data_IF_661568007945
#
_entry.id   IF_661568007945
#
_cell.length_a   1.000
_cell.length_b   1.000
_cell.length_c   1.000
_cell.angle_alpha   90.00
_cell.angle_beta   90.00
_cell.angle_gamma   90.00
#
_symmetry.space_group_name_H-M   'P 1'
#
loop_
_entity.id
_entity.type
_entity.pdbx_description
1 polymer ?
#
# COMPACT_ATOMS: atom_id res chain seq x y z
N UNK A 1 3.76 20.47 -3.48
CA UNK A 1 3.59 19.50 -2.18
C UNK A 1 2.14 20.05 -2.01
N UNK A 2 1.20 18.43 -1.86
CA UNK A 2 0.34 18.51 -1.09
C UNK A 2 0.62 19.10 0.79
N UNK A 3 -0.21 19.96 1.22
CA UNK A 3 0.12 20.36 2.36
C UNK A 3 -0.48 19.40 2.99
N UNK A 4 0.91 18.99 4.48
CA UNK A 4 0.71 18.21 5.13
C UNK A 4 -0.58 17.72 6.04
N UNK A 5 -0.83 18.86 6.32
CA UNK A 5 -2.45 18.89 6.90
C UNK A 5 -3.47 18.34 6.21
N UNK A 6 -3.45 18.16 4.58
CA UNK A 6 -4.47 18.15 3.98
C UNK A 6 -4.28 16.66 3.57
N UNK A 7 -2.95 16.20 3.29
CA UNK A 7 -2.75 14.52 3.50
C UNK A 7 -2.77 14.09 5.22
N UNK A 8 -2.59 14.79 6.18
CA UNK A 8 -2.98 14.25 7.29
C UNK A 8 -4.41 14.05 7.70
N UNK A 9 -5.47 14.93 7.06
CA UNK A 9 -6.51 15.16 7.07
C UNK A 9 -7.26 13.78 6.50
N UNK A 10 -6.41 13.91 5.37
CA UNK A 10 -7.22 12.63 4.26
C UNK A 10 -6.57 11.32 4.40
N UNK A 11 -5.77 10.95 5.48
CA UNK A 11 -5.22 9.41 6.28
C UNK A 11 -6.11 9.80 7.40
N UNK A 12 -6.23 10.45 8.08
CA UNK A 12 -7.35 11.04 9.32
C UNK A 12 -8.66 10.03 8.90
N UNK A 13 -9.04 11.04 8.18
CA UNK A 13 -10.77 10.12 7.39
C UNK A 13 -10.77 8.94 6.98
N UNK A 14 -9.79 8.45 5.76
CA UNK A 14 -9.96 7.26 5.75
C UNK A 14 -9.39 5.89 6.83
N UNK A 15 -8.19 6.49 7.92
CA UNK A 15 -8.54 5.89 8.79
C UNK A 15 -9.91 5.44 9.65
N UNK A 16 -10.75 6.43 9.63
CA UNK A 16 -11.77 6.26 10.59
C UNK A 16 -12.80 5.21 10.12
N UNK A 17 -12.87 5.62 8.77
CA UNK A 17 -13.74 4.82 7.47
C UNK A 17 -13.31 3.32 7.43
N UNK A 18 -12.06 3.41 7.70
CA UNK A 18 -11.45 1.82 7.25
C UNK A 18 -11.55 0.95 8.12
N UNK A 19 -11.15 1.60 9.65
CA UNK A 19 -11.28 0.88 10.72
C UNK A 19 -12.74 0.79 11.40
N UNK A 20 -13.38 1.39 11.02
CA UNK A 20 -15.32 1.38 11.61
C UNK A 20 -15.47 0.17 10.29
N UNK A 21 -14.83 -0.45 9.34
CA UNK A 21 -15.16 -1.04 8.26
C UNK A 21 -14.52 -2.38 8.12
N UNK A 22 -13.60 -2.50 8.21
CA UNK A 22 -12.15 -3.56 8.51
C UNK A 22 -12.00 -3.44 9.61
N UNK A 23 -11.80 -3.21 10.39
CA UNK A 23 -11.56 -3.81 12.26
C UNK A 23 -10.14 -2.86 12.73
N UNK A 24 -10.19 -2.98 13.96
CA UNK A 24 -9.02 -1.98 14.22
C UNK A 24 -7.30 -1.99 13.32
N UNK A 25 -7.47 -3.29 13.09
CA UNK A 25 -6.60 -3.57 12.03
C UNK A 25 -6.35 -3.65 10.87
N UNK A 26 -7.22 -2.73 10.43
CA UNK A 26 -7.64 -2.84 9.29
C UNK A 26 -6.39 -3.09 8.18
N UNK A 27 -6.69 -4.27 7.25
CA UNK A 27 -5.59 -4.74 6.55
C UNK A 27 -5.86 -3.95 5.25
N UNK A 28 -5.20 -2.58 4.70
CA UNK A 28 -5.64 -1.81 3.73
C UNK A 28 -4.45 -2.27 2.48
N UNK A 29 -4.27 -3.65 1.86
CA UNK A 29 -3.79 -4.23 0.90
C UNK A 29 -4.33 -5.07 0.18
N UNK A 30 -4.14 -5.50 -1.18
CA UNK A 30 -4.36 -6.45 -1.82
C UNK A 30 -4.89 -7.67 -1.27
N UNK A 31 -5.76 -8.41 -0.76
CA UNK A 31 -5.12 -10.19 -0.54
C UNK A 31 -5.27 -10.61 -1.78
N UNK A 32 -5.22 -12.44 -1.01
CA UNK A 32 -4.98 -13.51 -2.17
C UNK A 32 -5.58 -14.21 -2.00
N UNK A 33 -6.72 -14.23 -3.08
CA UNK A 33 -7.53 -15.09 -3.49
C UNK A 33 -6.87 -16.48 -4.22
N UNK A 34 -6.01 -16.26 -4.81
CA UNK A 34 -5.68 -16.78 -5.71
C UNK A 34 -6.35 -17.76 -7.24
N UNK A 35 -7.67 -17.31 -7.05
CA UNK A 35 -8.50 -17.55 -8.22
C UNK A 35 -10.35 -17.85 -7.31
N UNK A 36 -10.14 -18.54 -6.28
CA UNK A 36 -10.71 -18.19 -5.73
C UNK A 36 -11.83 -17.59 -5.06
N UNK A 37 -12.47 -17.09 -5.72
CA UNK A 37 -13.07 -15.63 -5.44
C UNK A 37 -14.43 -15.89 -4.89
N UNK A 38 -14.90 -17.28 -4.07
CA UNK A 38 -15.52 -17.13 -3.32
C UNK A 38 -15.41 -17.26 -2.11
N UNK A 39 -14.13 -16.83 -1.54
CA UNK A 39 -13.16 -17.00 -0.46
C UNK A 39 -13.50 -15.57 0.33
N UNK A 40 -13.46 -15.37 1.59
CA UNK A 40 -14.06 -13.94 2.51
C UNK A 40 -12.83 -13.03 2.66
N UNK A 41 -13.02 -11.75 3.13
CA UNK A 41 -11.71 -11.06 2.49
C UNK A 41 -10.97 -11.68 3.77
N UNK A 42 -11.09 -11.63 4.66
CA UNK A 42 -10.64 -12.14 6.11
C UNK A 42 -9.63 -13.48 5.91
N UNK A 43 -10.16 -14.65 5.24
CA UNK A 43 -9.40 -15.71 4.80
C UNK A 43 -8.61 -15.06 3.85
N UNK A 44 -8.70 -14.49 2.89
CA UNK A 44 -8.21 -13.96 1.83
C UNK A 44 -6.93 -13.09 2.18
N UNK A 45 -7.34 -12.45 3.39
CA UNK A 45 -5.94 -11.41 4.02
C UNK A 45 -4.83 -12.52 4.85
N UNK A 46 -5.48 -13.60 5.70
CA UNK A 46 -5.00 -14.47 6.12
C UNK A 46 -3.87 -15.04 5.33
N UNK A 47 -4.32 -15.57 3.79
CA UNK A 47 -3.97 -16.33 3.21
C UNK A 47 -2.65 -15.45 2.48
N UNK A 48 -2.57 -13.83 2.30
CA UNK A 48 -1.61 -13.03 2.09
C UNK A 48 -0.69 -13.31 3.10
N UNK A 49 -0.82 -13.36 4.27
CA UNK A 49 -0.05 -13.22 5.17
C UNK A 49 0.76 -14.22 5.25
N UNK A 50 0.09 -15.76 5.16
CA UNK A 50 1.00 -16.91 5.28
C UNK A 50 1.80 -16.94 4.04
N UNK A 51 1.07 -16.29 2.48
CA UNK A 51 2.09 -16.58 1.57
C UNK A 51 3.04 -15.40 1.51
N UNK A 52 3.03 -14.29 2.76
CA UNK A 52 4.06 -13.61 2.64
C UNK A 52 5.21 -14.37 3.46
N UNK A 53 4.80 -14.97 4.86
CA UNK A 53 5.50 -15.97 5.62
C UNK A 53 6.47 -16.87 5.09
N UNK A 54 5.72 -17.78 4.39
CA UNK A 54 6.73 -18.47 3.07
C UNK A 54 7.70 -18.14 2.46
N UNK A 55 7.22 -17.23 1.95
CA UNK A 55 8.20 -16.66 0.72
C UNK A 55 9.44 -15.90 1.33
N UNK A 56 9.46 -15.49 2.82
CA UNK A 56 10.59 -14.63 3.26
C UNK A 56 10.83 -15.45 4.63
N UNK A 57 10.78 -16.41 4.96
CA UNK A 57 11.08 -17.10 6.05
C UNK A 57 10.32 -16.34 7.49
N UNK A 58 9.49 -15.98 7.55
CA UNK A 58 8.70 -15.52 9.31
C UNK A 58 8.30 -16.70 9.72
N UNK A 59 9.28 -16.88 11.08
CA UNK A 59 8.79 -18.06 12.01
C UNK A 59 10.26 -17.01 13.09
N UNK A 60 9.52 -18.31 14.26
CA UNK A 60 10.14 -18.64 15.39
C UNK A 60 11.42 -17.72 15.46
N UNK A 61 11.65 -16.54 16.03
CA UNK A 61 12.99 -16.15 16.69
C UNK A 61 13.47 -15.26 15.39
N UNK A 62 12.87 -15.13 14.45
CA UNK A 62 12.97 -14.33 13.12
C UNK A 62 12.96 -12.65 13.76
N UNK A 63 13.52 -11.99 13.24
CA UNK A 63 13.42 -10.80 13.20
C UNK A 63 13.34 -9.85 11.93
N UNK A 64 11.82 -9.06 11.51
CA UNK A 64 11.39 -9.25 10.16
C UNK A 64 10.70 -7.43 10.29
N UNK A 65 11.54 -7.00 9.26
CA UNK A 65 10.87 -5.21 8.93
C UNK A 65 9.83 -5.04 8.21
N UNK A 66 8.60 -4.60 8.69
CA UNK A 66 7.73 -3.95 7.78
C UNK A 66 7.69 -2.47 7.03
N UNK A 67 8.07 -2.43 5.83
CA UNK A 67 7.90 -0.77 5.60
C UNK A 67 6.64 -0.79 5.29
N UNK A 68 6.16 0.49 5.97
CA UNK A 68 4.94 1.16 5.63
C UNK A 68 3.33 0.37 6.41
N UNK A 69 4.45 -0.40 7.41
CA UNK A 69 3.09 -0.93 8.28
C UNK A 69 1.77 -1.03 8.30
N UNK A 70 1.19 0.37 8.13
CA UNK A 70 -0.13 0.85 8.05
C UNK A 70 -0.73 0.55 9.67
N UNK A 71 -1.23 -0.15 9.61
CA UNK A 71 -2.06 -0.30 11.61
C UNK A 71 -1.78 -1.98 11.59
N UNK A 72 -0.82 -2.11 10.95
CA UNK A 72 0.02 -3.16 12.13
C UNK A 72 -0.64 -5.15 11.33
N UNK A 73 -1.15 -4.82 10.53
CA UNK A 73 -2.11 -6.50 10.48
C UNK A 73 -1.27 -7.28 10.38
N UNK A 74 0.20 -6.83 9.03
CA UNK A 74 1.46 -7.89 8.94
C UNK A 74 2.11 -8.24 10.41
N UNK A 75 2.30 -7.58 11.16
CA UNK A 75 2.93 -7.50 12.37
C UNK A 75 2.33 -7.96 13.60
N UNK A 76 0.91 -7.92 13.84
CA UNK A 76 0.26 -9.25 14.50
C UNK A 76 0.25 -10.72 13.63
N UNK A 77 0.30 -11.05 12.92
CA UNK A 77 0.61 -12.06 12.28
C UNK A 77 2.30 -12.75 11.92
N UNK A 78 2.71 -11.41 12.16
CA UNK A 78 4.59 -12.25 12.42
C UNK A 78 4.40 -12.20 14.16
N UNK A 79 3.90 -11.74 15.24
CA UNK A 79 4.24 -12.07 16.86
C UNK A 79 2.94 -12.90 16.61
N UNK A 80 2.25 -14.01 15.69
CA UNK A 80 1.20 -14.71 15.92
C UNK A 80 2.38 -15.88 15.60
N UNK A 81 3.43 -15.63 14.47
CA UNK A 81 4.55 -17.05 14.32
C UNK A 81 5.83 -16.43 15.42
N UNK A 82 5.75 -15.99 16.34
CA UNK A 82 6.79 -15.58 17.22
C UNK A 82 7.89 -15.62 16.53
N UNK A 83 8.01 -14.79 15.83
CA UNK A 83 8.29 -13.72 14.89
C UNK A 83 8.93 -12.46 16.26
N UNK A 84 9.41 -11.76 15.74
CA UNK A 84 9.83 -10.43 15.90
C UNK A 84 9.41 -8.92 14.68
N UNK A 85 8.17 -8.17 14.89
CA UNK A 85 8.14 -7.36 13.81
C UNK A 85 8.29 -5.97 14.55
N UNK A 86 9.23 -5.52 13.47
CA UNK A 86 9.50 -4.23 13.62
C UNK A 86 8.73 -3.15 12.41
N UNK A 87 7.64 -2.50 12.56
CA UNK A 87 7.28 -1.49 11.52
C UNK A 87 7.46 -0.11 11.73
N UNK A 88 7.50 0.58 10.31
CA UNK A 88 7.43 1.98 10.25
C UNK A 88 6.69 2.32 8.99
N UNK A 89 6.03 3.32 9.81
CA UNK A 89 4.96 4.15 8.72
C UNK A 89 5.13 6.09 8.88
N UNK A 90 4.71 6.90 7.77
CA UNK A 90 4.77 8.15 8.29
C UNK A 90 3.48 8.89 8.74
N UNK A 91 2.18 7.81 9.37
CA UNK A 91 1.29 8.75 9.66
C UNK A 91 1.26 8.16 11.27
N UNK A 92 1.30 9.42 11.84
CA UNK A 92 1.01 9.45 13.20
C UNK A 92 -0.32 8.84 13.62
N UNK A 93 -0.91 8.34 13.51
CA UNK A 93 -2.49 7.89 13.82
C UNK A 93 -2.47 6.73 13.94
N UNK A 94 -1.43 6.15 12.40
CA UNK A 94 -1.01 4.84 12.46
C UNK A 94 0.10 4.08 13.63
N UNK A 95 0.81 4.76 13.90
CA UNK A 95 2.14 4.43 14.43
C UNK A 95 1.37 4.59 16.27
N UNK A 96 0.49 5.93 16.57
CA UNK A 96 -0.54 5.62 17.57
C UNK A 96 -1.04 4.42 17.98
N UNK A 97 -1.69 3.96 17.34
CA UNK A 97 -2.54 2.87 17.06
C UNK A 97 -2.56 1.36 17.44
N UNK A 98 -1.14 1.57 16.37
CA UNK A 98 -0.06 -0.19 16.66
C UNK A 98 0.86 0.36 17.76
N UNK A 99 1.52 0.75 18.42
CA UNK A 99 1.70 1.04 19.63
C UNK A 99 0.61 0.65 20.63
N UNK A 100 -0.74 1.03 20.68
CA UNK A 100 -1.67 0.99 21.50
C UNK A 100 -2.28 -0.70 21.65
N UNK A 101 -1.57 -1.13 20.71
CA UNK A 101 -1.74 -2.78 20.52
C UNK A 101 -0.86 -3.49 20.48
N UNK A 102 -0.32 -3.25 21.18
CA UNK A 102 1.05 -3.37 21.74
C UNK A 102 2.72 -4.28 20.67
N UNK A 103 2.65 -3.02 19.53
CA UNK A 103 3.00 -4.00 18.20
C UNK A 103 4.49 -2.61 18.32
N UNK A 104 5.89 -3.24 18.06
CA UNK A 104 6.81 -2.79 17.76
C UNK A 104 6.58 -1.52 16.60
N UNK A 105 6.42 0.05 16.48
CA UNK A 105 6.06 0.84 14.97
C UNK A 105 6.84 2.34 15.65
N UNK A 106 7.30 2.43 14.45
CA UNK A 106 8.47 3.85 14.37
C UNK A 106 8.01 5.30 13.32
N UNK A 107 7.51 5.96 14.07
CA UNK A 107 7.28 6.94 12.95
C UNK A 107 8.57 7.46 12.45
N UNK A 108 8.57 7.17 11.06
CA UNK A 108 9.99 7.17 10.29
C UNK A 108 9.81 7.15 8.77
N UNK A 109 10.69 8.11 7.52
CA UNK A 109 10.64 7.76 6.90
C UNK A 109 11.29 6.23 6.38
N UNK A 110 10.64 5.83 5.41
CA UNK A 110 11.51 4.31 5.07
C UNK A 110 12.64 4.43 4.06
N UNK A 111 12.69 5.93 3.92
CA UNK A 111 13.97 6.45 3.03
C UNK A 111 15.17 6.60 3.54
N UNK A 112 15.16 6.41 4.88
CA UNK A 112 16.15 7.39 5.79
C UNK A 112 16.43 6.57 6.65
N UNK A 113 15.84 5.13 6.99
CA UNK A 113 16.15 4.18 7.75
C UNK A 113 17.68 3.49 7.27
N UNK A 114 18.34 3.49 8.81
CA UNK A 114 20.05 2.58 8.36
C UNK A 114 20.07 1.45 9.20
N UNK A 115 20.84 0.61 9.19
CA UNK A 115 21.26 -0.69 10.22
C UNK A 115 21.57 -0.36 11.42
N UNK A 116 22.24 1.09 11.60
CA UNK A 116 22.55 1.70 13.00
C UNK A 116 21.19 2.35 13.75
N UNK A 117 20.04 2.54 12.98
CA UNK A 117 19.10 3.30 13.27
C UNK A 117 18.21 2.42 14.30
N UNK A 118 18.16 0.98 13.00
CA UNK A 118 17.12 -0.09 13.35
C UNK A 118 17.68 -1.47 13.38
N UNK A 119 19.01 -2.02 13.24
CA UNK A 119 19.70 -2.91 13.53
C UNK A 119 19.48 -3.89 12.09
N UNK A 120 19.75 -4.89 12.11
CA UNK A 120 19.96 -5.79 10.95
C UNK A 120 18.27 -6.98 10.83
N UNK A 121 17.78 -7.01 10.11
CA UNK A 121 16.37 -7.85 9.71
C UNK A 121 17.17 -9.30 9.43
N UNK A 122 15.79 -10.33 9.72
CA UNK A 122 15.83 -11.61 8.59
C UNK A 122 15.77 -11.80 7.15
N UNK A 123 14.57 -10.55 7.45
CA UNK A 123 13.63 -10.82 6.58
C UNK A 123 13.17 -9.15 6.11
N UNK A 124 12.72 -8.77 5.36
CA UNK A 124 11.99 -7.06 4.84
C UNK A 124 10.76 -7.37 4.14
N UNK A 125 9.58 -6.64 4.74
CA UNK A 125 8.53 -6.72 3.87
C UNK A 125 7.88 -5.40 3.42
N UNK A 126 6.94 -5.16 2.13
CA UNK A 126 6.23 -3.79 2.41
C UNK A 126 4.98 -4.30 1.56
N UNK A 127 4.19 -3.84 1.84
CA UNK A 127 2.81 -4.10 1.20
C UNK A 127 1.84 -2.71 0.77
N UNK A 128 1.90 -2.66 -0.07
CA UNK A 128 1.21 -1.19 -0.61
C UNK A 128 1.62 0.24 -0.03
N UNK A 129 3.02 0.55 0.30
CA UNK A 129 3.68 1.42 0.68
C UNK A 129 4.90 1.99 -0.27
N UNK A 130 4.79 1.09 -1.39
CA UNK A 130 6.10 1.35 -2.47
C UNK A 130 5.76 2.42 -3.36
N UNK A 131 4.17 2.54 -3.44
CA UNK A 131 3.61 3.78 -4.64
C UNK A 131 3.68 4.91 -3.50
N UNK A 132 4.28 5.24 -2.64
CA UNK A 132 4.25 6.34 -2.01
C UNK A 132 5.48 7.01 -2.03
N UNK A 133 7.09 6.44 -2.10
CA UNK A 133 8.28 6.63 -2.05
C UNK A 133 8.73 7.80 -3.35
N UNK A 134 7.75 7.99 -4.36
CA UNK A 134 8.05 9.17 -5.43
C UNK A 134 6.78 10.01 -5.27
N UNK A 135 7.31 10.97 -5.64
CA UNK A 135 6.51 11.96 -5.53
C UNK A 135 5.86 12.46 -7.15
N UNK A 136 4.93 12.96 -7.67
CA UNK A 136 4.99 13.53 -9.01
C UNK A 136 6.15 15.02 -9.38
N UNK A 137 6.33 15.51 -8.30
CA UNK A 137 7.65 16.27 -8.40
C UNK A 137 8.94 15.73 -8.98
N UNK A 138 9.23 14.61 -7.83
CA UNK A 138 10.44 14.20 -7.99
C UNK A 138 10.12 13.06 -9.50
N UNK A 139 9.33 12.30 -9.69
CA UNK A 139 9.40 11.94 -11.06
C UNK A 139 9.58 13.03 -12.16
N UNK A 140 8.52 14.20 -12.15
CA UNK A 140 9.25 15.22 -13.29
C UNK A 140 10.47 15.35 -13.40
N UNK A 141 11.08 15.87 -12.00
CA UNK A 141 12.87 15.75 -12.21
C UNK A 141 13.17 14.52 -12.46
N UNK A 142 13.21 13.18 -13.48
CA UNK A 142 13.77 12.85 -13.54
C UNK A 142 14.60 11.71 -12.58
N UNK A 143 14.05 11.65 -11.18
CA UNK A 143 14.39 10.74 -10.10
C UNK A 143 13.87 10.08 -9.57
N UNK A 144 13.19 8.90 -10.44
CA UNK A 144 12.11 7.90 -9.95
C UNK A 144 13.31 6.98 -9.90
N UNK A 145 13.94 6.19 -10.91
CA UNK A 145 14.68 5.58 -10.90
C UNK A 145 16.25 5.39 -9.78
N UNK A 146 16.09 6.89 -9.24
CA UNK A 146 17.51 6.86 -8.14
C UNK A 146 16.96 7.00 -6.63
N UNK A 147 15.90 7.14 -7.10
CA UNK A 147 14.95 7.00 -5.15
C UNK A 147 14.84 5.60 -5.26
N UNK A 148 14.08 4.72 -5.99
CA UNK A 148 13.90 3.31 -6.01
C UNK A 148 15.32 2.50 -6.05
N UNK A 149 16.31 3.32 -6.36
CA UNK A 149 17.81 2.37 -6.43
C UNK A 149 18.04 2.67 -5.07
N UNK A 150 17.82 3.25 -4.80
CA UNK A 150 18.60 4.34 -3.13
C UNK A 150 17.61 3.43 -1.93
N UNK A 151 16.35 3.07 -2.27
CA UNK A 151 15.44 2.16 -1.63
C UNK A 151 15.83 0.66 -1.29
N UNK A 152 16.39 -0.17 -2.49
CA UNK A 152 16.76 -1.03 -2.48
C UNK A 152 18.07 -1.12 -1.99
N UNK A 153 18.86 -0.34 -2.12
CA UNK A 153 20.24 -0.28 -1.63
C UNK A 153 20.16 -0.35 0.16
N UNK A 154 19.19 0.81 0.72
CA UNK A 154 18.89 0.51 2.20
C UNK A 154 18.19 -0.91 2.72
N UNK A 155 17.37 -1.13 1.94
CA UNK A 155 16.67 -2.53 2.16
C UNK A 155 17.71 -3.86 2.27
N UNK A 156 18.83 -3.61 1.33
CA UNK A 156 20.13 -5.05 0.97
C UNK A 156 20.80 -4.43 2.53
N UNK A 157 21.23 -3.43 2.39
CA UNK A 157 21.80 -3.08 3.77
C UNK A 157 21.45 -3.92 5.59
N UNK A 158 20.29 -3.46 5.14
CA UNK A 158 19.10 -4.20 6.60
C UNK A 158 19.71 -5.65 6.72
N UNK A 159 19.97 -6.12 5.78
CA UNK A 159 19.19 -7.92 5.41
C UNK A 159 20.90 -8.92 5.35
N UNK A 160 20.76 -9.85 5.78
CA UNK A 160 22.03 -10.74 5.70
C UNK A 160 22.27 -11.22 4.13
N UNK A 161 23.23 -11.86 3.52
CA UNK A 161 23.41 -12.49 2.63
C UNK A 161 22.94 -13.68 2.62
N UNK A 162 21.67 -13.25 1.15
CA UNK A 162 20.61 -14.00 0.90
C UNK A 162 19.19 -13.75 1.75
N UNK A 163 19.41 -12.64 2.09
CA UNK A 163 17.90 -12.04 2.90
C UNK A 163 17.12 -12.10 1.74
N UNK A 164 15.68 -12.18 1.78
CA UNK A 164 14.57 -11.75 1.45
C UNK A 164 14.04 -10.64 1.92
N UNK A 165 13.41 -10.15 0.40
CA UNK A 165 12.53 -8.90 0.68
C UNK A 165 11.28 -9.36 -0.47
N UNK A 166 10.72 -9.09 0.31
CA UNK A 166 8.84 -9.09 -0.49
C UNK A 166 8.61 -8.16 -0.62
N UNK A 167 8.08 -7.41 -1.92
CA UNK A 167 7.23 -5.98 -1.86
C UNK A 167 5.94 -6.72 -2.89
N UNK A 168 4.84 -6.28 -2.48
CA UNK A 168 3.67 -6.41 -2.74
C UNK A 168 3.65 -4.97 -3.22
N UNK A 169 3.24 -4.48 -4.67
CA UNK A 169 2.82 -2.95 -4.83
C UNK A 169 2.01 -3.21 -5.96
N UNK A 170 1.14 -1.63 -6.02
CA UNK A 170 0.23 -1.10 -7.09
C UNK A 170 1.62 -0.49 -8.54
N UNK A 171 1.32 -0.97 -9.95
CA UNK A 171 1.97 0.06 -11.05
C UNK A 171 1.40 0.05 -12.01
N UNK A 172 1.75 0.94 -12.93
CA UNK A 172 1.31 1.30 -14.40
C UNK A 172 1.06 0.37 -14.83
N UNK A 173 -0.52 0.00 -15.67
CA UNK A 173 -0.75 -1.07 -16.33
C UNK A 173 0.17 -1.06 -17.92
N UNK A 174 -0.36 -1.63 -18.60
CA UNK A 174 -0.15 -1.71 -19.95
C UNK A 174 -0.95 -1.38 -20.91
N UNK A 175 -2.13 -0.84 -20.14
CA UNK A 175 -2.61 -0.12 -20.89
C UNK A 175 -2.89 1.70 -20.73
N UNK A 176 -1.93 1.96 -19.72
CA UNK A 176 -1.85 3.23 -18.90
C UNK A 176 -1.57 4.19 -20.18
N UNK A 177 -1.97 5.37 -20.46
CA UNK A 177 -2.49 6.48 -21.11
C UNK A 177 -1.53 7.77 -20.90
N UNK A 178 -0.63 8.12 -21.68
CA UNK A 178 -0.04 9.68 -21.71
C UNK A 178 -0.19 10.35 -20.67
N UNK A 179 0.68 10.89 -19.29
CA UNK A 179 0.24 11.70 -18.39
C UNK A 179 -0.18 12.91 -18.92
N UNK A 180 -0.22 13.61 -20.30
CA UNK A 180 -0.45 14.66 -20.50
C UNK A 180 -2.16 14.41 -20.80
N UNK A 181 -2.21 13.52 -20.71
CA UNK A 181 -4.08 13.32 -21.25
C UNK A 181 -4.90 13.16 -19.92
N UNK A 182 -4.20 12.99 -18.93
CA UNK A 182 -5.11 12.64 -17.61
C UNK A 182 -5.10 14.10 -17.00
N UNK A 183 -6.57 14.06 -17.04
CA UNK A 183 -7.40 15.45 -16.95
C UNK A 183 -8.58 15.29 -16.14
N UNK A 184 -9.29 15.81 -14.99
CA UNK A 184 -10.30 15.74 -14.45
C UNK A 184 -11.47 16.86 -15.41
N UNK A 185 -11.16 17.46 -16.50
CA UNK A 185 -12.02 17.78 -17.47
C UNK A 185 -12.30 17.09 -18.66
N UNK A 186 -11.80 15.68 -18.62
CA UNK A 186 -11.78 14.90 -19.70
C UNK A 186 -13.31 14.29 -19.37
N UNK A 187 -14.14 13.61 -20.78
CA UNK A 187 -15.26 13.23 -20.43
C UNK A 187 -15.53 12.13 -19.33
N UNK A 188 -16.51 12.40 -18.47
CA UNK A 188 -16.23 11.14 -17.05
C UNK A 188 -16.64 9.94 -17.85
N UNK A 189 -16.21 9.04 -17.15
CA UNK A 189 -15.93 7.58 -17.12
C UNK A 189 -15.06 7.23 -18.62
N UNK A 190 -14.56 8.62 -18.59
CA UNK A 190 -12.68 8.08 -19.37
C UNK A 190 -11.55 7.55 -19.09
N UNK A 191 -10.88 7.19 -19.55
CA UNK A 191 -9.13 6.70 -18.35
C UNK A 191 -8.73 7.59 -17.80
N UNK A 192 -8.95 8.72 -18.66
CA UNK A 192 -8.14 10.10 -18.38
C UNK A 192 -8.79 10.33 -17.22
N UNK A 193 -10.59 10.56 -17.14
CA UNK A 193 -10.99 11.25 -15.87
C UNK A 193 -11.06 10.36 -14.41
N UNK A 194 -10.72 8.96 -14.92
CA UNK A 194 -10.46 8.02 -13.90
C UNK A 194 -9.05 8.10 -12.86
N UNK A 195 -8.39 7.95 -13.97
CA UNK A 195 -7.05 8.40 -13.25
C UNK A 195 -6.33 9.52 -12.77
N UNK A 196 -6.88 10.81 -13.24
CA UNK A 196 -6.90 11.95 -12.70
C UNK A 196 -7.74 11.97 -11.75
N UNK A 197 -8.93 11.18 -11.36
CA UNK A 197 -9.71 11.45 -9.77
C UNK A 197 -8.67 10.68 -8.71
N UNK A 198 -7.88 9.16 -9.26
CA UNK A 198 -7.05 8.85 -8.23
C UNK A 198 -5.81 9.05 -7.85
N UNK A 199 -4.97 10.13 -8.94
CA UNK A 199 -4.36 10.56 -8.48
C UNK A 199 -4.24 11.94 -7.33
N UNK A 200 -5.89 12.77 -7.54
CA UNK A 200 -6.28 13.70 -6.62
C UNK A 200 -6.53 12.85 -5.17
N UNK A 201 -6.63 11.30 -5.09
CA UNK A 201 -7.42 10.92 -3.81
C UNK A 201 -5.63 10.85 -3.09
N UNK A 202 -4.87 10.24 -3.74
CA UNK A 202 -3.28 9.98 -3.68
C UNK A 202 -2.48 11.25 -3.58
N UNK A 203 -2.62 11.97 -3.39
CA UNK A 203 -1.61 12.85 -3.64
C UNK A 203 -0.56 12.98 -2.97
N UNK A 204 0.78 13.28 -3.71
CA UNK A 204 2.23 13.17 -3.59
C UNK A 204 2.90 11.55 -3.82
N UNK A 205 2.03 10.64 -4.49
CA UNK A 205 2.18 9.50 -4.90
C UNK A 205 2.28 9.43 -6.64
N UNK A 206 3.42 8.58 -6.66
CA UNK A 206 3.89 8.31 -8.51
C UNK A 206 3.94 7.03 -8.24
N UNK A 207 3.51 6.21 -9.29
CA UNK A 207 3.65 4.17 -9.23
C UNK A 207 4.83 4.57 -10.46
N UNK A 208 5.38 3.12 -10.45
CA UNK A 208 6.26 2.51 -11.11
C UNK A 208 5.39 2.51 -12.90
N UNK A 209 6.29 2.09 -13.40
CA UNK A 209 6.05 2.01 -15.37
C UNK A 209 6.19 0.69 -14.93
N UNK A 210 5.84 -0.30 -14.28
CA UNK A 210 5.19 -1.43 -14.78
C UNK A 210 6.24 -2.00 -13.37
N UNK A 211 5.94 -3.48 -13.76
CA UNK A 211 7.27 -4.46 -12.37
C UNK A 211 8.15 -4.25 -13.29
N UNK A 212 8.62 -4.23 -14.19
CA UNK A 212 9.92 -4.51 -15.16
C UNK A 212 10.95 -3.27 -14.36
N UNK A 213 10.48 -1.95 -14.08
CA UNK A 213 10.95 -0.88 -13.52
C UNK A 213 11.52 -1.01 -12.38
N UNK A 214 10.74 -1.74 -11.38
CA UNK A 214 10.77 -2.06 -10.35
C UNK A 214 11.85 -3.04 -9.60
N UNK A 215 12.06 -4.43 -10.63
CA UNK A 215 12.98 -5.30 -10.50
C UNK A 215 14.53 -4.89 -11.33
N UNK A 216 14.35 -3.82 -12.46
CA UNK A 216 15.11 -3.53 -12.56
C UNK A 216 16.40 -2.48 -11.86
N UNK A 217 15.12 -1.56 -10.87
CA UNK A 217 15.65 -0.90 -9.89
C UNK A 217 16.71 -1.67 -8.77
N UNK A 218 15.99 -2.77 -8.56
CA UNK A 218 16.38 -3.32 -7.28
C UNK A 218 17.60 -4.48 -8.00
N UNK A 219 17.85 -4.76 -9.43
CA UNK A 219 19.26 -4.98 -9.98
C UNK A 219 20.04 -5.43 -9.09
N UNK A 220 20.69 -4.44 -8.91
CA UNK A 220 22.34 -4.20 -8.04
C UNK A 220 22.31 -4.93 -6.62
N UNK A 221 20.78 -4.94 -5.82
CA UNK A 221 21.52 -5.42 -4.74
C UNK A 221 21.00 -6.43 -4.92
N UNK A 222 19.82 -7.09 -5.69
CA UNK A 222 18.59 -7.97 -5.58
C UNK A 222 18.64 -9.04 -6.92
N UNK A 223 18.43 -10.73 -6.62
CA UNK A 223 18.08 -11.27 -8.03
C UNK A 223 16.28 -11.62 -7.47
N UNK A 224 15.41 -11.25 -8.40
CA UNK A 224 13.79 -12.02 -8.66
C UNK A 224 14.15 -13.42 -8.21
N UNK A 225 13.38 -13.50 -7.24
CA UNK A 225 13.08 -14.82 -6.75
C UNK A 225 11.77 -15.26 -7.69
N UNK A 226 10.93 -14.60 -7.23
CA UNK A 226 9.41 -14.66 -7.71
C UNK A 226 8.89 -13.66 -8.34
N UNK A 227 7.73 -13.60 -8.81
CA UNK A 227 6.98 -12.93 -9.91
C UNK A 227 5.33 -13.09 -9.89
N UNK A 228 4.43 -12.87 -9.17
CA UNK A 228 3.24 -13.42 -9.33
C UNK A 228 1.96 -11.66 -9.41
N UNK A 229 1.33 -11.73 -11.19
CA UNK A 229 0.31 -10.69 -10.93
C UNK A 229 -1.05 -10.91 -9.70
N UNK A 230 -1.25 -9.90 -9.01
CA UNK A 230 -2.07 -9.99 -7.82
C UNK A 230 -3.18 -9.22 -8.42
N UNK A 231 -3.70 -8.84 -9.47
CA UNK A 231 -4.71 -7.69 -10.32
C UNK A 231 -5.92 -7.95 -9.92
N UNK A 232 -6.61 -9.75 -9.90
CA UNK A 232 -7.58 -10.09 -10.08
C UNK A 232 -7.95 -10.04 -8.59
N UNK A 233 -7.32 -10.79 -7.64
CA UNK A 233 -7.36 -10.38 -6.51
C UNK A 233 -7.58 -9.57 -6.04
N UNK A 234 -6.31 -7.85 -6.49
CA UNK A 234 -7.04 -6.77 -5.54
C UNK A 234 -8.43 -6.59 -6.27
N UNK A 235 -8.32 -6.19 -7.69
CA UNK A 235 -10.28 -6.04 -8.04
C UNK A 235 -11.17 -6.94 -6.78
N UNK A 236 -10.99 -7.96 -6.85
CA UNK A 236 -12.08 -8.89 -5.86
C UNK A 236 -11.79 -7.98 -4.34
N UNK A 237 -10.52 -7.55 -3.85
CA UNK A 237 -10.04 -7.09 -2.69
C UNK A 237 -11.02 -5.89 -2.62
N UNK A 238 -11.13 -4.42 -3.73
CA UNK A 238 -11.53 -3.70 -3.68
C UNK A 238 -13.55 -3.62 -4.19
N UNK A 239 -13.68 -5.40 -4.28
CA UNK A 239 -15.35 -5.79 -4.36
C UNK A 239 -15.55 -5.83 -2.93
N UNK A 240 -15.20 -6.64 -1.78
CA UNK A 240 -15.02 -7.14 -1.01
C UNK A 240 -15.30 -5.89 0.13
N UNK A 241 -14.23 -4.66 -0.55
CA UNK A 241 -13.77 -3.54 0.96
C UNK A 241 -15.50 -2.09 0.73
N UNK A 242 -15.62 -2.41 -0.75
CA UNK A 242 -17.11 -1.77 -1.07
C UNK A 242 -18.00 -2.37 0.08
N UNK A 243 -18.63 -3.79 -0.09
CA UNK A 243 -19.67 -4.43 0.84
C UNK A 243 -19.34 -4.15 1.66
N UNK A 244 -18.18 -4.01 2.30
CA UNK A 244 -17.98 -3.72 3.77
C UNK A 244 -17.76 -2.51 4.17
N UNK A 245 -17.81 -1.29 3.50
CA UNK A 245 -17.95 -0.39 4.13
C UNK A 245 -19.49 0.21 3.64
N UNK A 246 -20.49 -0.27 3.03
CA UNK A 246 -22.12 -0.16 2.59
C UNK A 246 -22.86 -0.88 3.52
N UNK A 247 -22.26 -1.70 4.61
CA UNK A 247 -22.83 -2.29 5.38
C UNK A 247 -23.45 -1.01 6.54
N UNK A 248 -24.68 -1.10 7.04
CA UNK A 248 -24.91 -0.24 7.96
C UNK A 248 -24.81 -0.71 9.31
N UNK A 249 -23.97 0.97 9.98
CA UNK A 249 -23.73 0.29 11.78
C UNK A 249 -24.65 1.58 11.94
N UNK A 250 -24.41 2.02 13.16
CA UNK A 250 -24.64 3.30 13.92
C UNK A 250 -23.90 4.35 13.75
N UNK A 251 -22.39 3.41 13.93
CA UNK A 251 -21.21 4.40 14.17
C UNK A 251 -20.68 4.79 12.75
N UNK A 252 -21.44 4.08 11.85
CA UNK A 252 -20.61 5.03 10.37
C UNK A 252 -22.16 5.54 10.12
N UNK A 253 -23.55 5.55 10.41
CA UNK A 253 -24.00 6.68 10.47
C UNK A 253 -23.97 7.81 11.22
N UNK A 254 -23.09 7.72 12.40
CA UNK A 254 -22.77 8.82 13.01
C UNK A 254 -21.85 9.51 12.49
N UNK A 255 -20.43 9.00 11.23
CA UNK A 255 -19.52 9.73 10.99
C UNK A 255 -20.32 10.03 9.94
N UNK A 256 -21.77 9.43 8.88
CA UNK A 256 -21.95 10.17 7.70
C UNK A 256 -22.62 11.66 8.50
N UNK A 257 -23.07 11.75 9.27
CA UNK A 257 -24.03 12.91 9.46
C UNK A 257 -22.18 13.71 10.29
N UNK A 258 -21.64 13.58 10.75
CA UNK A 258 -20.68 14.60 11.28
C UNK A 258 -19.85 14.85 9.79
N UNK A 259 -19.96 14.23 8.78
CA UNK A 259 -18.94 14.84 7.43
C UNK A 259 -20.46 15.40 6.58
N UNK A 260 -21.70 15.35 6.66
CA UNK A 260 -22.64 15.93 5.78
C UNK A 260 -22.19 17.29 5.88
N UNK A 261 -22.06 18.40 6.77
CA UNK A 261 -21.61 19.51 6.28
C UNK A 261 -20.40 20.16 5.12
N UNK A 262 -19.21 18.92 5.34
CA UNK A 262 -18.42 19.53 4.33
C UNK A 262 -18.87 18.31 3.15
N UNK A 263 -19.41 17.48 3.17
CA UNK A 263 -19.93 17.08 1.99
C UNK A 263 -21.23 18.16 0.91
N UNK A 264 -21.79 18.50 1.60
CA UNK A 264 -22.29 19.53 1.46
C UNK A 264 -21.99 21.23 0.71
N UNK A 265 -20.41 21.44 1.72
CA UNK A 265 -20.10 22.85 1.16
C UNK A 265 -18.80 22.25 0.33
N UNK A 266 -18.23 21.34 0.06
CA UNK A 266 -17.24 20.88 -0.91
C UNK A 266 -17.36 19.68 -1.44
N UNK A 267 -17.12 20.34 -3.13
CA UNK A 267 -17.58 19.39 -4.15
C UNK A 267 -16.42 18.62 -4.09
N UNK A 268 -14.61 18.81 -3.91
CA UNK A 268 -14.00 17.98 -4.44
C UNK A 268 -14.41 16.59 -3.57
N UNK A 269 -14.39 17.12 -2.20
CA UNK A 269 -14.86 15.90 -1.16
C UNK A 269 -15.83 14.83 -1.76
N UNK A 270 -17.37 15.53 -2.15
CA UNK A 270 -17.73 14.38 -2.51
C UNK A 270 -17.76 13.80 -3.85
N UNK A 271 -16.95 14.67 -4.69
CA UNK A 271 -16.18 13.35 -5.63
C UNK A 271 -15.68 12.35 -5.15
N UNK A 272 -14.63 12.63 -4.43
CA UNK A 272 -14.10 11.88 -3.92
C UNK A 272 -14.52 10.68 -3.31
N UNK A 273 -15.70 11.17 -2.19
CA UNK A 273 -16.39 10.17 -1.36
C UNK A 273 -17.25 9.04 -2.60
N UNK A 274 -18.00 9.85 -3.48
CA UNK A 274 -18.60 9.12 -4.62
C UNK A 274 -18.29 8.17 -5.97
N UNK A 275 -17.21 8.77 -6.09
CA UNK A 275 -16.36 7.71 -7.44
C UNK A 275 -15.08 7.56 -7.11
N UNK A 276 -14.48 7.94 -5.77
CA UNK A 276 -12.90 7.71 -5.79
C UNK A 276 -12.69 6.09 -5.93
N UNK A 277 -13.29 5.12 -4.30
CA UNK A 277 -13.20 4.10 -4.55
C UNK A 277 -13.95 2.88 -5.86
N UNK A 278 -14.80 3.84 -6.70
CA UNK A 278 -15.10 3.00 -7.70
C UNK A 278 -13.86 2.95 -8.76
N UNK A 279 -12.94 4.78 -9.17
CA UNK A 279 -12.54 4.27 -10.05
C UNK A 279 -11.12 4.07 -9.77
N UNK A 280 -10.73 3.10 -8.60
CA UNK A 280 -9.47 2.32 -8.27
C UNK A 280 -10.31 1.09 -8.99
N UNK A 281 -11.03 0.28 -8.98
CA UNK A 281 -11.57 -0.91 -9.58
C UNK A 281 -11.65 -0.70 -11.38
N UNK A 282 -11.94 0.54 -11.51
CA UNK A 282 -12.24 0.51 -13.16
C UNK A 282 -10.43 0.75 -13.32
N UNK A 283 -9.94 0.66 -12.73
CA UNK A 283 -8.38 1.28 -13.48
C UNK A 283 -8.12 0.13 -13.56
N UNK A 284 -8.27 -0.53 -12.38
CA UNK A 284 -7.72 -2.43 -12.70
C UNK A 284 -8.01 -2.90 -13.82
N UNK A 285 -9.79 -2.87 -13.72
CA UNK A 285 -10.29 -3.64 -14.67
C UNK A 285 -9.95 -3.86 -15.84
N UNK A 286 -9.60 -2.17 -16.46
CA UNK A 286 -9.31 -1.31 -17.98
C UNK A 286 -7.31 -1.76 -17.71
N UNK A 287 -6.89 -2.73 -17.22
CA UNK A 287 -5.28 -2.58 -16.66
C UNK A 287 -4.78 -0.76 -17.17
N UNK A 288 -5.73 0.22 -17.00
CA UNK A 288 -4.86 1.27 -16.19
C UNK A 288 -3.51 1.22 -15.65
N UNK A 289 -3.77 0.19 -14.75
CA UNK A 289 -3.17 -0.20 -12.93
C UNK A 289 -2.83 -1.93 -13.56
N UNK A 290 -2.02 -2.32 -12.66
CA UNK A 290 -1.71 -3.57 -12.59
C UNK A 290 -1.15 -3.57 -10.79
N UNK A 291 -1.06 -4.79 -10.16
CA UNK A 291 -0.71 -5.21 -8.89
C UNK A 291 0.16 -6.21 -9.15
N UNK A 292 1.32 -6.17 -8.65
CA UNK A 292 2.40 -7.13 -8.14
C UNK A 292 3.17 -7.79 -6.97
N UNK A 293 3.67 -8.92 -7.17
CA UNK A 293 3.88 -9.54 -5.53
C UNK A 293 5.40 -10.32 -6.15
N UNK A 294 6.22 -9.46 -5.70
CA UNK A 294 7.82 -9.51 -5.76
C UNK A 294 8.27 -10.06 -4.76
N UNK A 295 9.18 -11.31 -5.12
CA UNK A 295 10.36 -12.07 -3.66
C UNK A 295 11.50 -11.79 -4.33
N UNK A 296 12.35 -10.68 -3.67
CA UNK A 296 13.63 -10.69 -4.10
C UNK A 296 14.72 -11.72 -2.71
N UNK A 297 15.91 -12.10 -2.92
CA UNK A 297 16.54 -12.27 -2.56
C UNK A 297 18.11 -11.29 -2.83
N UNK A 298 18.80 -11.03 -1.94
CA UNK A 298 20.34 -10.00 -1.66
C UNK A 298 20.95 -11.18 -2.09
N UNK A 299 21.68 -10.07 -2.99
CA UNK A 299 22.80 -11.12 -3.93
C UNK A 299 24.03 -11.25 -2.68
N UNK A 300 25.29 -12.14 -3.15
CA UNK A 300 26.37 -11.78 -1.85
C UNK A 300 27.47 -10.51 -2.11
#
# INVERSE_FOLDING_TARGET
>A
MADRDDLEFTYSLIDRIFRLSLGEQADFSGAKYDGDFSMGLDEAQRRKHEYVAEQIGIGPGRRVLDLGCGWGPLLNFIRGRRATGVGVTLASAQAKTCTRNGLDVHLADARKITRDSFGPFDAVASLGAFEHFCSPEEQRAGRQDEIYRGLFARVASLLPERGRFYLQTMVFGPNMIPLDRIDLKAPRDSDAWYLALLGRQFPGSFLQYGQEQVVQSARPHFRLVSSSSGRLDYIETIRQWRARFAEPSLRKTLLKLELLPRWLTNADFRLAFTSGVSANSVCFERQLLDHWRLVFEKKP
#
